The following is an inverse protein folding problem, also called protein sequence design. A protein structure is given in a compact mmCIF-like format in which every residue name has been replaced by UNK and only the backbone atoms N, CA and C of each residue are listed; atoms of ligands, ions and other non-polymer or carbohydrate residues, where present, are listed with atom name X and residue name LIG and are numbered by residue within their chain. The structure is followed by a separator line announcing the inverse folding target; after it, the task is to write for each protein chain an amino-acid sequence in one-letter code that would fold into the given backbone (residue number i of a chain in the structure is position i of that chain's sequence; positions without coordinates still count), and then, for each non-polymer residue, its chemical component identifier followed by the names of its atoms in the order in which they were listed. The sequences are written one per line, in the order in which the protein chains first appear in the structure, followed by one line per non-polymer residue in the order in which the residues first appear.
data_IF_510742147275
#
_entry.id   IF_510742147275
#
_cell.length_a   1.000
_cell.length_b   1.000
_cell.length_c   1.000
_cell.angle_alpha   90.00
_cell.angle_beta   90.00
_cell.angle_gamma   90.00
#
_symmetry.space_group_name_H-M   'P 1'
#
loop_
_entity.id
_entity.type
_entity.pdbx_description
1 polymer ?
#
# COMPACT_ATOMS: atom_id res chain seq x y z
N UNK A 1 -34.33 -37.72 -22.02
CA UNK A 1 -33.27 -38.65 -21.21
C UNK A 1 -31.98 -38.34 -21.47
N UNK A 2 -31.93 -36.40 -22.51
CA UNK A 2 -30.79 -35.98 -22.60
C UNK A 2 -30.44 -34.60 -22.38
N UNK A 3 -31.59 -34.11 -21.33
CA UNK A 3 -31.71 -32.59 -21.17
C UNK A 3 -30.69 -32.66 -19.53
N UNK A 4 -30.98 -33.42 -19.01
CA UNK A 4 -30.32 -33.47 -17.65
C UNK A 4 -28.76 -33.72 -16.74
N UNK A 5 -28.07 -34.43 -18.26
CA UNK A 5 -26.86 -33.98 -17.88
C UNK A 5 -26.06 -32.90 -18.11
N UNK A 6 -26.69 -32.08 -18.95
CA UNK A 6 -25.85 -30.95 -19.46
C UNK A 6 -25.98 -29.68 -18.23
N UNK A 7 -26.89 -30.03 -17.54
CA UNK A 7 -27.05 -28.93 -16.04
C UNK A 7 -26.14 -29.20 -15.06
N UNK A 8 -26.34 -30.73 -14.95
CA UNK A 8 -24.85 -31.08 -13.73
C UNK A 8 -23.99 -30.64 -14.06
N UNK A 9 -23.30 -31.01 -15.21
CA UNK A 9 -21.81 -30.61 -15.75
C UNK A 9 -21.39 -29.09 -15.66
N UNK A 10 -22.77 -28.36 -15.74
CA UNK A 10 -22.53 -26.51 -15.52
C UNK A 10 -22.57 -26.11 -14.03
N UNK A 11 -22.89 -26.89 -13.46
CA UNK A 11 -23.00 -26.96 -11.63
C UNK A 11 -21.28 -27.23 -11.08
N UNK A 12 -21.11 -28.06 -11.81
CA UNK A 12 -19.96 -28.47 -11.23
C UNK A 12 -18.65 -27.78 -11.62
N UNK A 13 -18.73 -27.13 -12.66
CA UNK A 13 -17.59 -26.31 -12.77
C UNK A 13 -18.03 -24.66 -12.58
N UNK A 14 -18.49 -24.19 -12.29
CA UNK A 14 -19.34 -23.16 -11.11
C UNK A 14 -18.67 -23.25 -10.00
N UNK A 15 -18.91 -24.40 -9.12
CA UNK A 15 -18.48 -24.72 -8.11
C UNK A 15 -17.37 -24.98 -7.74
N UNK A 16 -16.20 -25.50 -9.06
CA UNK A 16 -14.87 -25.66 -8.33
C UNK A 16 -14.08 -24.17 -8.95
N UNK A 17 -14.71 -23.70 -9.78
CA UNK A 17 -14.31 -22.67 -9.74
C UNK A 17 -14.63 -21.60 -8.86
N UNK A 18 -15.53 -21.62 -7.64
CA UNK A 18 -15.81 -20.69 -6.99
C UNK A 18 -14.17 -20.74 -5.88
N UNK A 19 -14.27 -22.48 -5.47
CA UNK A 19 -13.76 -22.98 -4.42
C UNK A 19 -11.90 -22.56 -4.77
N UNK A 20 -11.57 -22.44 -5.98
CA UNK A 20 -10.63 -22.04 -6.73
C UNK A 20 -9.84 -20.84 -6.27
N UNK A 21 -11.18 -19.92 -6.50
CA UNK A 21 -10.94 -18.66 -6.18
C UNK A 21 -10.37 -18.00 -4.81
N UNK A 22 -10.94 -18.82 -3.93
CA UNK A 22 -10.84 -18.60 -2.08
C UNK A 22 -9.35 -18.38 -1.84
N UNK A 23 -8.49 -18.91 -2.27
CA UNK A 23 -6.82 -19.39 -2.35
C UNK A 23 -6.14 -18.09 -2.75
N UNK A 24 -6.09 -16.70 -1.49
CA UNK A 24 -5.19 -15.68 -2.27
C UNK A 24 -4.95 -14.91 -1.54
N UNK A 25 -5.10 -14.99 -0.03
CA UNK A 25 -4.33 -14.14 1.10
C UNK A 25 -3.21 -15.02 1.66
N UNK A 26 -1.87 -14.65 1.32
CA UNK A 26 -0.98 -14.99 2.17
C UNK A 26 -1.59 -15.06 3.73
N UNK A 27 -2.43 -15.02 4.37
CA UNK A 27 -2.40 -14.96 5.61
C UNK A 27 -1.30 -16.23 6.69
N UNK A 28 -0.30 -15.14 7.00
CA UNK A 28 0.71 -15.78 7.31
C UNK A 28 0.72 -15.27 8.82
N UNK A 29 -0.57 -15.59 9.42
CA UNK A 29 -0.81 -15.58 11.02
C UNK A 29 -1.89 -14.45 11.14
N UNK A 30 -1.67 -13.49 12.03
CA UNK A 30 -2.79 -12.71 12.87
C UNK A 30 -2.24 -11.31 11.86
N UNK A 31 -0.57 -11.48 11.09
CA UNK A 31 -0.29 -10.40 10.71
C UNK A 31 -0.17 -10.02 8.77
N UNK A 32 -1.37 -9.21 8.73
CA UNK A 32 -1.73 -9.11 6.75
C UNK A 32 -0.99 -7.85 6.41
N UNK A 33 0.37 -8.26 6.13
CA UNK A 33 1.20 -7.20 5.91
C UNK A 33 1.08 -6.80 3.98
N UNK A 34 1.02 -5.33 3.99
CA UNK A 34 0.74 -5.01 2.52
C UNK A 34 1.84 -5.60 1.36
N UNK A 35 1.29 -5.86 0.43
CA UNK A 35 1.97 -6.73 -0.68
C UNK A 35 3.79 -5.92 -0.78
N UNK A 36 3.88 -4.43 -0.73
CA UNK A 36 5.20 -4.04 -0.75
C UNK A 36 5.84 -4.20 0.41
N UNK A 37 5.23 -4.04 1.11
CA UNK A 37 6.05 -4.52 2.72
C UNK A 37 6.73 -6.11 3.24
N UNK A 38 5.64 -7.01 2.73
CA UNK A 38 5.66 -8.32 2.66
C UNK A 38 7.24 -8.75 1.50
N UNK A 39 7.11 -7.74 0.25
CA UNK A 39 8.19 -8.35 -0.53
C UNK A 39 9.58 -7.46 -0.02
N UNK A 40 9.53 -6.66 0.41
CA UNK A 40 10.65 -6.08 1.46
C UNK A 40 11.14 -7.14 2.58
N UNK A 41 10.16 -7.33 2.92
CA UNK A 41 10.84 -8.32 4.32
C UNK A 41 11.22 -9.90 3.61
N UNK A 42 11.03 -10.46 2.77
CA UNK A 42 11.73 -11.56 1.71
C UNK A 42 12.77 -10.95 1.32
N UNK A 43 12.89 -9.83 0.60
CA UNK A 43 14.24 -9.68 -0.05
C UNK A 43 14.93 -9.19 1.44
N UNK A 44 14.93 -8.85 2.35
CA UNK A 44 15.69 -8.16 3.31
C UNK A 44 16.07 -9.85 4.00
N UNK A 45 15.27 -11.08 4.36
CA UNK A 45 15.84 -12.21 4.72
C UNK A 45 16.46 -13.04 4.20
N UNK A 46 16.20 -12.89 2.38
CA UNK A 46 17.50 -13.13 1.43
C UNK A 46 18.65 -12.65 1.68
N UNK A 47 18.30 -11.60 1.49
CA UNK A 47 20.12 -10.73 1.89
C UNK A 47 20.48 -11.02 3.64
N UNK A 48 19.61 -11.45 4.33
CA UNK A 48 20.68 -11.73 5.71
C UNK A 48 20.84 -13.30 5.81
N UNK A 49 19.93 -14.30 5.09
CA UNK A 49 20.97 -15.63 4.77
C UNK A 49 22.31 -15.13 3.59
N UNK A 50 22.01 -14.69 2.68
CA UNK A 50 23.29 -14.79 2.35
C UNK A 50 24.52 -14.51 2.42
N UNK A 51 24.26 -13.18 2.93
CA UNK A 51 25.21 -12.23 3.63
C UNK A 51 26.07 -13.09 4.75
N UNK A 52 24.79 -13.86 5.76
CA UNK A 52 25.72 -15.19 6.93
C UNK A 52 26.28 -16.27 6.15
N UNK A 53 25.92 -16.74 5.09
CA UNK A 53 26.61 -18.04 4.13
C UNK A 53 27.79 -17.35 3.57
N UNK A 54 27.94 -16.37 3.12
CA UNK A 54 28.98 -15.33 2.61
C UNK A 54 30.27 -15.48 3.75
N UNK A 55 29.69 -14.88 4.99
CA UNK A 55 30.38 -14.40 6.30
C UNK A 55 31.03 -16.28 6.13
N UNK A 56 30.05 -17.10 6.38
CA UNK A 56 30.81 -18.24 6.94
C UNK A 56 31.71 -19.12 5.93
N UNK A 57 31.53 -18.53 4.65
CA UNK A 57 32.21 -19.77 3.80
C UNK A 57 33.43 -19.10 2.72
N UNK A 58 33.14 -17.49 2.62
CA UNK A 58 34.06 -16.70 2.07
C UNK A 58 35.01 -15.64 2.57
N UNK A 59 34.33 -14.60 3.74
CA UNK A 59 34.83 -13.85 4.06
C UNK A 59 33.93 -12.99 5.31
N UNK A 60 34.27 -12.72 6.69
CA UNK A 60 34.13 -11.82 7.73
C UNK A 60 33.31 -11.02 7.65
N UNK A 61 34.30 -10.25 6.65
CA UNK A 61 33.53 -8.46 5.56
C UNK A 61 31.95 -8.56 5.43
N UNK A 62 31.57 -9.43 4.65
CA UNK A 62 30.53 -9.69 4.15
C UNK A 62 28.87 -9.64 5.16
N UNK A 63 29.48 -10.05 6.73
CA UNK A 63 28.51 -9.57 7.51
C UNK A 63 28.14 -7.94 7.91
N UNK A 64 29.29 -7.59 7.85
CA UNK A 64 29.94 -6.04 7.91
C UNK A 64 28.84 -5.29 6.94
N UNK A 65 28.97 -5.41 5.55
CA UNK A 65 28.91 -5.42 4.24
C UNK A 65 27.28 -5.21 4.18
N UNK A 66 26.25 -6.78 4.48
CA UNK A 66 24.88 -6.77 4.70
C UNK A 66 24.50 -5.50 5.70
N UNK A 67 25.09 -5.65 7.05
CA UNK A 67 24.77 -4.39 8.13
C UNK A 67 24.84 -3.09 7.11
N UNK A 68 25.74 -2.65 6.71
CA UNK A 68 26.01 -1.31 6.05
C UNK A 68 25.03 -1.18 4.95
N UNK A 69 24.92 -1.92 4.21
CA UNK A 69 23.76 -2.18 2.94
C UNK A 69 22.20 -1.95 3.44
N UNK A 70 21.87 -2.72 4.24
CA UNK A 70 20.61 -2.54 4.85
C UNK A 70 20.60 -0.92 5.86
N UNK A 71 21.26 -0.44 6.34
CA UNK A 71 20.68 0.98 7.17
C UNK A 71 21.50 1.94 5.70
N UNK A 72 22.14 1.79 4.72
CA UNK A 72 22.28 2.69 3.95
C UNK A 72 21.57 2.80 3.61
N UNK A 73 21.05 1.99 2.49
CA UNK A 73 19.59 1.90 1.70
C UNK A 73 18.58 2.62 2.51
N UNK A 74 18.22 1.93 3.87
CA UNK A 74 17.16 2.42 4.22
C UNK A 74 16.91 4.51 4.67
N UNK A 75 18.46 4.37 5.01
CA UNK A 75 18.80 6.06 5.17
C UNK A 75 18.18 6.92 3.84
N UNK A 76 19.20 6.31 2.93
CA UNK A 76 18.98 7.29 1.51
C UNK A 76 17.80 7.18 1.01
N UNK A 77 17.07 6.02 0.89
CA UNK A 77 16.01 6.14 0.57
C UNK A 77 14.66 7.35 1.15
N UNK A 78 14.64 7.14 2.56
CA UNK A 78 14.39 8.16 3.34
C UNK A 78 14.63 9.36 2.71
N UNK A 79 15.77 9.95 2.65
CA UNK A 79 16.40 11.29 2.88
C UNK A 79 16.34 11.43 0.95
N UNK A 80 16.21 10.84 0.26
CA UNK A 80 16.19 11.25 -0.89
C UNK A 80 14.58 11.57 -1.42
N UNK A 81 13.77 10.75 -0.82
CA UNK A 81 12.16 11.05 -0.59
C UNK A 81 12.08 12.81 0.14
N UNK A 82 12.90 13.27 1.13
CA UNK A 82 12.42 14.19 1.97
C UNK A 82 13.36 15.34 1.10
N UNK A 83 14.66 15.05 0.87
CA UNK A 83 15.36 15.99 -0.76
C UNK A 83 14.30 16.41 -1.45
N UNK A 84 13.44 15.29 -2.44
CA UNK A 84 12.65 15.60 -3.35
C UNK A 84 11.41 16.22 -2.73
N UNK A 85 10.86 16.19 -1.49
CA UNK A 85 9.98 17.18 -1.32
C UNK A 85 10.21 18.26 -0.22
N UNK A 86 12.05 19.29 -0.07
CA UNK A 86 12.50 19.53 0.59
C UNK A 86 11.46 21.06 1.26
N UNK A 87 10.46 21.75 0.43
CA UNK A 87 9.89 22.64 0.23
C UNK A 87 8.64 22.03 1.35
N UNK A 88 8.42 20.89 1.54
CA UNK A 88 7.18 20.48 2.54
C UNK A 88 7.97 20.55 4.02
N UNK A 89 9.04 19.66 4.07
CA UNK A 89 9.67 19.26 4.89
C UNK A 89 10.42 20.45 5.73
N UNK A 90 10.84 21.58 5.11
CA UNK A 90 11.59 22.78 6.24
C UNK A 90 10.55 23.24 6.66
N UNK A 91 9.57 23.45 6.86
CA UNK A 91 8.68 23.87 7.45
C UNK A 91 8.23 23.22 8.73
N UNK A 92 8.32 22.29 8.93
CA UNK A 92 8.50 21.04 10.18
C UNK A 92 9.35 19.86 10.12
N UNK A 93 10.55 19.86 10.51
CA UNK A 93 12.19 19.38 9.88
C UNK A 93 11.53 17.51 10.80
N UNK A 94 11.07 17.59 12.10
CA UNK A 94 10.42 16.28 12.78
C UNK A 94 9.67 15.51 12.16
N UNK A 95 9.10 15.94 10.80
CA UNK A 95 8.04 15.22 10.12
C UNK A 95 9.17 14.12 9.29
N UNK A 96 10.64 14.25 9.05
CA UNK A 96 11.52 13.36 8.72
C UNK A 96 12.02 12.12 9.00
N UNK A 97 11.47 12.22 10.84
CA UNK A 97 11.36 10.99 11.28
C UNK A 97 9.92 9.87 11.54
N UNK A 98 9.18 10.74 10.93
CA UNK A 98 7.66 9.58 10.94
C UNK A 98 7.89 8.75 9.76
N UNK A 99 8.77 7.33 9.89
CA UNK A 99 8.87 6.64 8.60
C UNK A 99 7.68 6.11 8.77
N UNK A 100 6.56 5.71 9.89
CA UNK A 100 5.41 5.19 9.63
C UNK A 100 4.52 5.28 8.28
N UNK A 101 4.99 6.42 8.25
CA UNK A 101 3.81 7.75 7.03
C UNK A 101 4.27 7.34 5.52
N UNK A 102 4.98 6.26 5.47
CA UNK A 102 5.70 6.06 4.39
C UNK A 102 7.11 6.99 3.63
N UNK A 103 6.94 7.37 2.15
CA UNK A 103 7.62 8.31 1.72
C UNK A 103 9.13 8.05 2.03
N UNK A 104 9.55 6.69 0.59
CA UNK A 104 10.72 6.26 0.34
C UNK A 104 11.13 6.22 -0.96
N UNK A 105 12.23 6.49 -1.53
CA UNK A 105 12.43 6.64 -2.44
C UNK A 105 13.71 5.56 -2.98
N UNK A 106 12.98 4.64 -4.16
CA UNK A 106 13.86 3.65 -4.26
C UNK A 106 14.93 3.80 -5.28
N UNK A 107 15.10 4.65 -5.99
CA UNK A 107 15.91 5.36 -6.56
C UNK A 107 17.47 5.56 -6.19
N UNK A 108 17.00 6.11 -4.96
CA UNK A 108 17.98 6.58 -3.87
C UNK A 108 18.75 5.14 -3.05
N UNK A 109 17.60 4.28 -2.28
CA UNK A 109 18.25 3.14 -2.14
C UNK A 109 18.94 2.38 -3.37
N UNK A 110 18.71 2.05 -4.27
CA UNK A 110 19.50 1.04 -5.25
C UNK A 110 21.30 1.87 -5.22
N UNK A 111 21.08 3.66 -5.22
CA UNK A 111 22.45 4.38 -5.73
C UNK A 111 23.01 3.63 -4.50
N UNK A 112 22.51 4.55 -2.90
CA UNK A 112 23.70 3.55 -1.90
C UNK A 112 23.54 2.06 -1.46
N UNK A 113 22.84 0.94 -2.24
CA UNK A 113 23.11 -0.30 -2.17
C UNK A 113 24.64 -0.23 -3.54
N UNK A 114 24.17 0.04 -4.34
CA UNK A 114 25.44 -0.03 -5.04
C UNK A 114 26.42 0.85 -5.02
N UNK A 115 26.85 1.86 -4.34
CA UNK A 115 27.66 2.31 -3.29
C UNK A 115 27.95 1.60 -2.35
N UNK A 116 27.33 0.78 -1.45
CA UNK A 116 28.26 -0.37 -0.62
C UNK A 116 28.78 -0.82 -1.39
N UNK A 117 29.08 -1.20 -2.50
CA UNK A 117 29.88 -2.78 -3.07
C UNK A 117 31.27 -2.06 -2.79
N UNK A 118 31.70 -1.05 -2.92
CA UNK A 118 32.97 -0.54 -3.07
C UNK A 118 33.47 -0.33 -1.56
N UNK A 119 32.74 -0.98 -0.68
CA UNK A 119 33.12 -1.19 0.70
C UNK A 119 34.06 -2.38 0.71
N UNK A 120 34.11 -3.17 0.16
CA UNK A 120 34.66 -4.86 -0.21
C UNK A 120 35.89 -4.09 -0.89
N UNK A 121 36.84 -4.45 -0.98
CA UNK A 121 38.52 -4.54 -1.10
C UNK A 121 38.88 -5.41 -2.36
N UNK A 122 38.48 -6.08 -2.93
CA UNK A 122 39.00 -7.14 -3.84
C UNK A 122 37.71 -7.41 -4.61
N UNK A 123 38.30 -7.23 -6.33
CA UNK A 123 37.20 -7.26 -7.24
C UNK A 123 36.53 -8.45 -6.81
N UNK A 124 37.12 -10.08 -6.88
CA UNK A 124 35.81 -11.04 -6.31
C UNK A 124 34.93 -11.06 -5.24
N UNK A 125 35.28 -9.70 -4.45
CA UNK A 125 33.93 -9.75 -3.26
C UNK A 125 33.15 -9.10 -3.87
N UNK A 126 33.49 -7.89 -4.98
CA UNK A 126 32.55 -6.82 -4.96
C UNK A 126 32.02 -7.46 -6.65
N UNK A 127 32.15 -8.37 -7.32
CA UNK A 127 31.28 -9.21 -7.84
C UNK A 127 30.40 -10.34 -7.50
N UNK A 128 30.66 -10.60 -5.97
CA UNK A 128 30.04 -11.65 -5.49
C UNK A 128 28.48 -10.93 -4.75
N UNK A 129 29.07 -9.83 -4.39
CA UNK A 129 28.23 -8.63 -3.42
C UNK A 129 27.24 -8.33 -5.20
N UNK A 130 27.00 -7.99 -6.27
CA UNK A 130 26.17 -7.89 -7.32
C UNK A 130 25.93 -8.91 -7.32
N UNK A 131 25.86 -10.09 -7.60
CA UNK A 131 25.26 -11.11 -7.12
C UNK A 131 24.01 -11.33 -6.56
N UNK A 132 25.20 -10.97 -4.98
CA UNK A 132 24.10 -10.95 -3.93
C UNK A 132 22.88 -9.65 -4.42
N UNK A 133 23.08 -8.80 -4.35
CA UNK A 133 22.16 -7.64 -5.35
C UNK A 133 20.81 -8.27 -6.14
N UNK A 134 21.72 -8.72 -7.38
CA UNK A 134 20.93 -9.05 -8.13
C UNK A 134 19.76 -10.33 -7.55
N UNK A 135 19.97 -11.34 -7.16
CA UNK A 135 19.60 -12.25 -6.41
C UNK A 135 17.67 -11.00 -5.32
N UNK A 136 18.96 -10.62 -4.58
CA UNK A 136 17.67 -10.34 -3.88
C UNK A 136 16.72 -9.12 -4.52
N UNK A 137 17.28 -8.42 -5.37
CA UNK A 137 16.24 -7.47 -6.48
C UNK A 137 15.11 -8.76 -7.10
N UNK A 138 15.87 -10.07 -7.81
CA UNK A 138 14.75 -10.78 -8.07
C UNK A 138 14.11 -11.56 -6.80
N UNK A 139 14.22 -12.27 -5.82
CA UNK A 139 13.45 -12.37 -4.98
C UNK A 139 12.11 -11.34 -4.68
N UNK A 140 12.20 -9.68 -4.51
CA UNK A 140 11.79 -8.78 -4.32
C UNK A 140 10.53 -8.64 -5.50
N UNK A 141 11.05 -8.61 -6.79
CA UNK A 141 10.67 -8.42 -7.97
C UNK A 141 9.57 -9.50 -8.54
N UNK A 142 9.53 -11.07 -7.64
CA UNK A 142 8.94 -12.20 -8.31
C UNK A 142 8.12 -11.96 -6.97
N UNK A 143 8.64 -11.70 -5.93
CA UNK A 143 7.31 -12.06 -4.72
C UNK A 143 6.02 -11.11 -4.58
N UNK A 144 6.49 -9.72 -5.06
CA UNK A 144 5.90 -8.48 -6.00
C UNK A 144 4.70 -9.18 -6.72
N UNK A 145 5.38 -9.75 -8.08
CA UNK A 145 4.13 -9.96 -9.27
C UNK A 145 3.63 -11.37 -8.87
N UNK A 146 3.81 -12.17 -7.70
CA UNK A 146 3.18 -12.95 -7.23
C UNK A 146 1.64 -12.36 -6.00
N UNK A 147 2.09 -11.00 -5.56
CA UNK A 147 1.05 -10.91 -4.77
C UNK A 147 0.41 -9.76 -5.32
N UNK A 148 0.60 -8.96 -6.50
CA UNK A 148 -0.37 -8.55 -6.96
C UNK A 148 -1.23 -9.31 -7.68
N UNK A 149 -1.76 -10.36 -8.14
CA UNK A 149 -2.44 -11.08 -8.97
C UNK A 149 -3.53 -11.21 -7.91
N UNK A 150 -3.35 -11.27 -6.64
CA UNK A 150 -4.53 -11.98 -5.57
C UNK A 150 -5.56 -11.05 -4.96
N UNK A 151 -5.74 -10.30 -5.08
CA UNK A 151 -6.78 -8.96 -4.55
C UNK A 151 -7.82 -8.42 -5.07
N UNK A 152 -8.62 -8.38 -4.87
CA UNK A 152 -9.99 -7.45 -5.59
C UNK A 152 -9.50 -6.30 -6.23
N UNK A 153 -9.80 -5.90 -7.33
CA UNK A 153 -8.72 -5.07 -8.14
C UNK A 153 -9.81 -3.49 -9.29
N UNK A 154 -11.09 -4.04 -8.90
CA UNK A 154 -12.17 -3.17 -9.31
C UNK A 154 -12.76 -2.62 -8.17
N UNK A 155 -13.33 -1.37 -8.69
CA UNK A 155 -14.45 -0.62 -7.72
C UNK A 155 -15.50 -2.01 -7.36
N UNK A 156 -16.21 -1.63 -6.54
CA UNK A 156 -17.15 -3.08 -6.15
C UNK A 156 -18.40 -2.71 -6.01
N UNK A 157 -19.06 -3.94 -6.49
CA UNK A 157 -20.63 -3.22 -6.95
C UNK A 157 -21.72 -3.13 -5.57
N UNK A 158 -21.18 -2.58 -4.63
CA UNK A 158 -21.53 -2.33 -3.44
C UNK A 158 -22.23 -0.65 -2.59
N UNK A 159 -23.47 -1.13 -2.67
CA UNK A 159 -24.00 0.48 -2.49
C UNK A 159 -24.20 0.87 -0.95
N UNK A 160 -23.56 2.11 -0.85
CA UNK A 160 -23.47 3.03 0.79
C UNK A 160 -24.46 4.24 1.17
N UNK A 161 -24.50 3.84 1.85
CA UNK A 161 -25.73 5.36 2.10
C UNK A 161 -24.31 6.25 3.22
N UNK A 162 -24.59 7.60 1.78
CA UNK A 162 -23.81 8.88 2.19
C UNK A 162 -24.59 9.29 3.57
N UNK A 163 -23.83 10.22 4.12
CA UNK A 163 -24.88 11.60 5.11
C UNK A 163 -25.56 12.08 4.65
N UNK A 164 -25.64 12.20 3.48
CA UNK A 164 -26.91 13.43 2.65
C UNK A 164 -27.94 12.43 2.32
N UNK A 165 -27.85 11.10 2.88
CA UNK A 165 -29.18 10.37 3.24
C UNK A 165 -29.50 9.35 1.86
N UNK A 166 -28.58 10.06 0.36
CA UNK A 166 -28.72 9.55 -0.90
C UNK A 166 -28.10 7.94 -0.79
N UNK A 167 -27.72 7.48 -1.54
CA UNK A 167 -26.89 5.85 -1.44
C UNK A 167 -26.01 6.11 -3.17
N UNK A 168 -24.88 5.95 -2.50
CA UNK A 168 -24.20 5.78 -3.72
C UNK A 168 -23.39 4.23 -3.94
N UNK A 169 -23.30 3.94 -4.99
CA UNK A 169 -22.64 2.85 -5.77
C UNK A 169 -21.43 3.04 -6.17
N UNK A 170 -20.26 2.66 -5.86
CA UNK A 170 -19.05 2.72 -6.15
C UNK A 170 -19.10 2.63 -7.50
N UNK A 171 -18.88 1.11 -8.05
CA UNK A 171 -19.07 0.68 -9.20
C UNK A 171 -19.52 1.91 -10.70
N UNK A 172 -19.99 3.09 -10.61
CA UNK A 172 -20.86 3.43 -11.27
C UNK A 172 -19.99 4.81 -11.62
N UNK A 173 -18.50 4.70 -10.57
CA UNK A 173 -17.52 6.02 -10.91
C UNK A 173 -16.16 5.05 -12.13
N UNK A 174 -16.40 3.89 -12.79
CA UNK A 174 -15.63 2.90 -13.03
C UNK A 174 -14.50 3.81 -14.38
N UNK A 175 -15.01 4.55 -14.66
CA UNK A 175 -14.51 5.64 -15.73
C UNK A 175 -13.57 6.69 -15.24
N UNK A 176 -13.53 7.03 -13.93
CA UNK A 176 -13.11 8.17 -13.15
C UNK A 176 -12.02 7.34 -12.26
N UNK A 177 -11.24 9.02 -11.93
CA UNK A 177 -10.18 8.75 -10.79
C UNK A 177 -10.89 8.65 -9.70
N UNK A 178 -10.76 7.88 -8.71
CA UNK A 178 -11.64 7.79 -7.48
C UNK A 178 -10.09 7.19 -6.70
N UNK A 179 -10.43 8.31 -5.37
CA UNK A 179 -9.70 8.03 -4.19
C UNK A 179 -10.90 7.43 -3.10
N UNK A 180 -10.38 6.25 -2.55
CA UNK A 180 -11.55 6.10 -1.50
C UNK A 180 -10.21 5.97 -0.46
N UNK A 181 -10.72 6.72 1.29
CA UNK A 181 -9.80 6.10 2.66
C UNK A 181 -10.68 5.71 3.40
N UNK A 182 -10.61 4.43 3.70
CA UNK A 182 -11.19 3.80 4.53
C UNK A 182 -10.89 4.67 6.47
N UNK A 183 -11.94 4.72 7.19
CA UNK A 183 -11.73 5.73 8.23
C UNK A 183 -12.61 5.22 9.62
N UNK A 184 -12.06 5.83 10.68
CA UNK A 184 -12.91 5.76 11.94
C UNK A 184 -12.85 7.07 12.60
N UNK A 185 -13.62 7.57 12.93
CA UNK A 185 -13.40 8.90 14.43
C UNK A 185 -12.46 8.64 15.67
N UNK A 186 -12.37 7.26 15.98
CA UNK A 186 -11.33 6.94 17.32
C UNK A 186 -9.83 6.64 16.85
N UNK A 187 -10.04 6.54 15.54
CA UNK A 187 -8.70 6.34 14.44
C UNK A 187 -7.96 7.30 14.60
N UNK A 188 -6.59 7.43 15.98
CA UNK A 188 -5.58 8.56 15.91
C UNK A 188 -4.97 9.20 14.35
N UNK A 189 -4.28 7.76 13.46
CA UNK A 189 -3.70 8.36 12.41
C UNK A 189 -4.77 8.89 11.31
N UNK A 190 -6.19 8.27 11.28
CA UNK A 190 -6.83 8.59 10.30
C UNK A 190 -7.36 10.15 10.91
N UNK A 191 -7.36 10.87 11.86
CA UNK A 191 -7.88 12.29 12.14
C UNK A 191 -6.73 13.20 12.01
N UNK A 192 -4.78 12.61 11.98
CA UNK A 192 -4.16 13.36 11.50
C UNK A 192 -4.01 13.86 9.95
N UNK A 193 -4.37 12.29 8.92
CA UNK A 193 -4.72 12.68 7.81
C UNK A 193 -5.34 13.36 7.19
N UNK A 194 -6.56 13.59 7.62
CA UNK A 194 -8.07 14.04 7.23
C UNK A 194 -7.96 15.41 6.42
N UNK A 195 -7.18 16.27 7.04
CA UNK A 195 -6.78 17.88 6.85
C UNK A 195 -5.93 17.72 5.72
N UNK A 196 -5.02 16.43 5.00
CA UNK A 196 -4.72 16.60 4.17
C UNK A 196 -5.57 16.25 3.05
N UNK A 197 -6.02 15.02 3.03
CA UNK A 197 -7.49 14.80 2.29
C UNK A 197 -8.46 15.62 1.75
N UNK A 198 -8.68 16.05 2.24
CA UNK A 198 -9.78 17.25 1.90
C UNK A 198 -8.79 18.37 1.66
N UNK A 199 -7.92 18.38 1.55
CA UNK A 199 -7.12 19.77 1.09
C UNK A 199 -6.80 18.98 -0.23
N UNK A 200 -6.16 18.02 -0.81
CA UNK A 200 -5.88 17.02 -1.50
C UNK A 200 -7.23 17.22 -2.81
N UNK A 201 -8.98 16.97 -1.87
CA UNK A 201 -9.58 16.83 -2.87
C UNK A 201 -10.27 18.15 -3.29
N UNK A 202 -10.17 19.23 -2.66
CA UNK A 202 -10.26 20.84 -3.50
C UNK A 202 -9.40 21.36 -4.58
N UNK A 203 -7.53 20.67 -4.13
CA UNK A 203 -6.82 20.83 -5.10
C UNK A 203 -7.15 20.18 -6.94
N UNK A 204 -7.83 18.86 -6.24
CA UNK A 204 -7.86 17.98 -7.80
C UNK A 204 -9.37 17.87 -7.42
N UNK A 205 -10.00 18.62 -8.38
CA UNK A 205 -11.33 18.67 -8.49
C UNK A 205 -11.58 17.52 -9.85
N UNK A 206 -11.02 17.45 -10.54
CA UNK A 206 -10.90 16.20 -11.57
C UNK A 206 -10.92 14.58 -10.60
N UNK A 207 -10.56 14.45 -9.27
CA UNK A 207 -10.40 13.15 -8.84
C UNK A 207 -11.93 13.23 -7.89
N UNK A 208 -12.60 11.88 -7.95
CA UNK A 208 -13.27 11.48 -6.80
C UNK A 208 -12.69 10.94 -5.42
N UNK A 209 -13.42 12.10 -4.36
CA UNK A 209 -12.96 11.19 -3.65
C UNK A 209 -13.99 10.97 -2.64
N UNK A 210 -13.67 9.56 -1.80
CA UNK A 210 -14.59 8.73 -1.13
C UNK A 210 -14.22 8.62 0.49
N UNK A 211 -14.81 8.98 1.32
CA UNK A 211 -14.55 8.81 2.51
C UNK A 211 -15.51 7.71 3.73
N UNK A 212 -14.79 6.70 3.44
CA UNK A 212 -15.84 5.71 4.37
C UNK A 212 -15.41 5.09 5.33
N UNK A 213 -16.59 5.65 6.07
CA UNK A 213 -16.38 5.67 7.62
C UNK A 213 -16.62 4.01 8.09
N UNK A 214 -16.04 3.58 8.84
CA UNK A 214 -16.11 1.79 9.17
C UNK A 214 -16.63 1.67 10.46
N UNK A 215 -17.89 1.12 11.00
CA UNK A 215 -18.19 0.48 11.17
C UNK A 215 -18.84 1.29 13.15
N UNK A 216 -19.06 2.54 12.38
CA UNK A 216 -19.96 3.72 13.26
C UNK A 216 -21.32 4.68 12.77
N UNK A 217 -21.70 4.97 13.84
CA UNK A 217 -22.87 5.50 13.80
C UNK A 217 -22.55 7.38 12.88
N UNK A 218 -23.91 7.57 12.16
CA UNK A 218 -23.73 9.21 11.69
C UNK A 218 -23.72 9.76 12.50
N UNK A 219 -24.61 10.14 13.51
CA UNK A 219 -24.51 10.92 14.96
C UNK A 219 -23.42 10.85 15.37
N UNK A 220 -21.87 10.39 15.35
CA UNK A 220 -20.88 10.25 16.07
C UNK A 220 -19.59 11.01 14.97
N UNK A 221 -19.89 9.99 12.79
CA UNK A 221 -19.31 10.90 12.39
C UNK A 221 -19.55 12.90 12.39
N UNK A 222 -21.35 12.88 12.30
CA UNK A 222 -21.30 14.22 12.57
C UNK A 222 -21.05 15.16 13.67
N UNK A 223 -20.63 14.87 14.40
CA UNK A 223 -19.75 15.24 15.98
C UNK A 223 -18.73 15.41 15.21
N UNK A 224 -17.80 14.34 14.51
CA UNK A 224 -16.55 14.10 14.73
C UNK A 224 -16.23 15.41 13.58
N UNK A 225 -17.05 15.65 12.71
CA UNK A 225 -16.47 16.87 11.58
C UNK A 225 -17.19 18.27 12.05
N UNK A 226 -17.91 18.16 12.70
CA UNK A 226 -18.10 19.40 13.60
C UNK A 226 -17.09 19.92 14.67
N UNK A 227 -16.36 18.84 14.84
CA UNK A 227 -15.11 18.91 16.34
C UNK A 227 -13.91 19.44 15.46
N UNK A 228 -13.46 18.78 14.35
CA UNK A 228 -12.24 18.90 13.91
C UNK A 228 -12.56 20.04 12.76
N UNK A 229 -14.03 20.65 12.49
CA UNK A 229 -14.12 21.95 11.45
C UNK A 229 -13.51 20.88 10.04
N UNK A 230 -14.24 19.91 9.38
CA UNK A 230 -14.61 19.58 8.67
C UNK A 230 -15.28 19.37 7.44
N UNK A 231 -15.22 19.95 5.99
CA UNK A 231 -16.12 19.91 5.54
C UNK A 231 -15.89 18.95 4.51
N UNK A 232 -16.19 17.83 4.61
CA UNK A 232 -16.40 16.60 3.84
C UNK A 232 -18.03 15.96 4.08
N UNK A 233 -18.67 16.44 4.69
CA UNK A 233 -19.77 15.86 4.93
C UNK A 233 -20.84 14.98 2.96
N UNK A 234 -20.30 15.49 2.12
CA UNK A 234 -21.26 15.24 1.06
C UNK A 234 -20.31 13.93 0.26
N UNK A 235 -18.91 14.08 0.92
CA UNK A 235 -18.38 12.82 0.36
C UNK A 235 -18.10 11.46 1.76
N UNK A 236 -18.70 11.50 2.20
CA UNK A 236 -18.92 10.50 3.61
C UNK A 236 -20.02 9.43 3.08
N UNK A 237 -19.07 8.35 3.17
CA UNK A 237 -20.02 6.93 3.13
C UNK A 237 -20.26 5.90 4.27
N UNK A 238 -20.68 5.65 4.44
CA UNK A 238 -21.04 5.05 5.87
C UNK A 238 -21.07 3.43 5.90
N UNK A 239 -20.27 2.69 5.95
CA UNK A 239 -19.99 0.84 6.17
C UNK A 239 -19.60 0.73 7.40
N UNK A 240 -21.44 0.17 7.63
CA UNK A 240 -21.19 -0.10 9.41
C UNK A 240 -21.27 -1.71 9.46
N UNK A 241 -20.97 -2.39 8.29
CA UNK A 241 -20.54 -4.13 7.94
C UNK A 241 -19.28 -4.38 7.73
N UNK A 242 -18.37 -2.99 7.44
CA UNK A 242 -16.67 -3.38 6.74
C UNK A 242 -16.58 -4.13 5.54
N UNK A 243 -17.97 -4.05 4.77
CA UNK A 243 -18.24 -4.38 3.50
C UNK A 243 -17.04 -4.17 2.67
N UNK A 244 -16.35 -2.73 2.36
CA UNK A 244 -15.09 -2.57 1.88
C UNK A 244 -13.93 -2.92 1.96
N UNK A 245 -13.72 -2.68 3.51
CA UNK A 245 -12.26 -3.57 3.90
C UNK A 245 -12.61 -5.29 3.56
N UNK A 246 -13.55 -5.80 3.86
CA UNK A 246 -13.62 -7.10 3.28
C UNK A 246 -13.45 -7.59 1.87
N UNK A 247 -13.98 -6.82 1.45
CA UNK A 247 -13.70 -7.11 -0.04
C UNK A 247 -12.49 -6.72 -0.35
N UNK A 248 -11.51 -6.05 -0.02
CA UNK A 248 -10.14 -5.48 -0.57
C UNK A 248 -9.50 -6.36 0.21
N UNK A 249 -10.01 -6.90 1.58
CA UNK A 249 -9.27 -7.96 2.67
C UNK A 249 -8.12 -6.90 2.94
N UNK A 250 -8.55 -5.72 3.58
CA UNK A 250 -8.01 -4.79 4.63
C UNK A 250 -8.43 -4.84 5.75
N UNK A 251 -7.10 -5.10 6.91
CA UNK A 251 -7.21 -5.08 8.39
C UNK A 251 -7.02 -3.63 8.61
N UNK A 252 -7.71 -3.03 9.48
CA UNK A 252 -8.17 -1.61 10.26
C UNK A 252 -8.36 -0.66 9.43
N UNK A 253 -8.52 0.40 9.73
CA UNK A 253 -7.70 1.94 9.09
C UNK A 253 -6.81 2.66 9.79
N UNK A 254 -6.09 3.65 8.82
CA UNK A 254 -6.77 4.16 7.57
C UNK A 254 -6.10 2.93 6.72
N UNK A 255 -7.08 3.30 5.06
CA UNK A 255 -6.59 2.75 4.04
C UNK A 255 -6.53 3.46 2.86
N UNK A 256 -6.18 4.01 2.03
CA UNK A 256 -6.22 4.64 1.33
C UNK A 256 -6.40 3.81 -0.28
N UNK A 257 -7.13 3.88 -1.10
CA UNK A 257 -7.09 2.92 -2.49
C UNK A 257 -7.22 3.63 -3.59
N UNK A 258 -6.70 4.12 -4.39
CA UNK A 258 -6.51 4.52 -5.66
C UNK A 258 -6.81 3.83 -6.87
N UNK A 259 -7.97 4.57 -7.45
CA UNK A 259 -8.68 3.57 -8.89
C UNK A 259 -8.16 4.64 -10.00
N UNK A 260 -8.01 3.98 -10.84
CA UNK A 260 -7.97 4.54 -12.10
C UNK A 260 -8.99 3.65 -13.74
N UNK A 261 -9.73 4.11 -14.11
CA UNK A 261 -10.65 3.12 -14.97
C UNK A 261 -10.52 1.69 -14.81
N UNK A 262 -12.03 1.95 -13.43
CA UNK A 262 -12.10 0.72 -12.71
C UNK A 262 -11.27 -0.10 -11.92
N UNK A 263 -9.85 0.01 -12.03
CA UNK A 263 -8.97 -0.78 -11.99
C UNK A 263 -7.59 -0.21 -10.40
N UNK A 264 -7.66 -0.42 -9.45
CA UNK A 264 -7.26 -0.36 -8.53
C UNK A 264 -5.66 -0.41 -8.99
N UNK A 265 -5.10 0.68 -8.76
CA UNK A 265 -3.99 1.33 -9.07
C UNK A 265 -2.50 1.60 -7.75
N UNK A 266 -2.76 1.43 -6.85
CA UNK A 266 -2.28 1.53 -5.32
C UNK A 266 -3.31 1.65 -4.32
N UNK A 267 -2.94 0.76 -3.04
CA UNK A 267 -3.35 0.64 -2.21
C UNK A 267 -2.18 0.86 -0.57
N UNK A 268 -2.41 2.00 -0.41
CA UNK A 268 -1.79 2.32 0.50
C UNK A 268 -2.46 2.10 2.43
N UNK A 269 -1.58 1.53 3.22
CA UNK A 269 -2.01 0.66 4.65
C UNK A 269 -1.53 1.66 5.69
N UNK A 270 -1.93 2.07 6.54
CA UNK A 270 -1.77 3.34 7.46
C UNK A 270 -1.77 4.63 7.16
N UNK A 271 -1.51 5.88 8.10
CA UNK A 271 -1.41 7.20 7.56
C UNK A 271 -0.66 7.28 5.99
N UNK A 272 -1.20 8.59 5.29
CA UNK A 272 -0.41 8.86 4.22
C UNK A 272 -0.20 10.42 4.25
N UNK A 273 1.09 10.58 4.48
CA UNK A 273 1.43 11.86 4.21
C UNK A 273 1.33 12.74 3.15
N UNK A 274 1.09 14.06 3.04
CA UNK A 274 0.66 14.93 2.31
C UNK A 274 1.70 14.73 0.80
N UNK A 275 2.82 14.68 0.97
CA UNK A 275 4.22 14.33 -0.14
C UNK A 275 3.70 12.87 -0.95
N UNK A 276 3.52 11.77 -0.19
CA UNK A 276 3.05 11.17 -0.87
C UNK A 276 1.23 10.74 -1.43
N UNK A 277 0.79 11.26 -0.87
CA UNK A 277 -0.34 11.36 -1.71
C UNK A 277 -0.42 11.91 -2.55
N UNK A 278 0.05 13.62 -2.66
CA UNK A 278 0.48 14.49 -4.03
C UNK A 278 1.19 13.53 -5.09
N UNK A 279 1.88 13.00 -4.54
CA UNK A 279 2.89 11.84 -5.66
C UNK A 279 1.65 10.77 -6.15
N UNK A 280 1.05 9.80 -5.42
CA UNK A 280 0.28 9.35 -6.45
C UNK A 280 -1.06 9.81 -6.77
N UNK A 281 -1.00 10.85 -6.57
CA UNK A 281 -2.62 11.66 -7.28
C UNK A 281 -1.84 12.02 -9.19
N UNK A 282 -0.43 12.43 -8.37
CA UNK A 282 0.10 13.46 -9.52
C UNK A 282 0.45 11.68 -10.74
N UNK A 283 0.79 10.74 -10.45
CA UNK A 283 0.87 9.79 -11.21
C UNK A 283 0.22 8.79 -11.70
N UNK A 284 -1.31 8.87 -10.98
CA UNK A 284 -2.15 8.21 -11.80
C UNK A 284 -3.43 9.47 -12.47
N UNK A 285 -3.09 10.40 -12.39
CA UNK A 285 -3.62 11.59 -13.61
C UNK A 285 -3.11 11.61 -15.10
N UNK A 286 -1.78 11.07 -15.09
CA UNK A 286 -0.96 10.29 -16.33
C UNK A 286 -1.09 9.75 -17.29
#
# INVERSE_FOLDING_TARGET
MRRSLVIASYNCYTLLSTHLNELSTMVIGPFLLPPPVFSFLVGLIVLMILGGLLKKFIHPRFDSWTGLLTVAAFIAARLGFVFRHWESYRHNPLRILYIWQGGFDVSWAIIAAVLTVFFLNTWRHRTIAVGVLVITSAAIVLTMHMTEKTGAQDLPDIQLKALTNDFVNLSTHSDELVVINLWATWCGPCRREMPALERAMIDYPDIKFYFINQGESERLVLEFLSDEKLSLADEILMDPYFQISEYYQTLGTPVTLFFNNNRLKALHVGEISTELLTDRLKQFRL
#
